data_IF_008123662343
#
_entry.id   IF_008123662343
#
_cell.length_a   1.000
_cell.length_b   1.000
_cell.length_c   1.000
_cell.angle_alpha   90.00
_cell.angle_beta   90.00
_cell.angle_gamma   90.00
#
_symmetry.space_group_name_H-M   'P 1'
#
loop_
_entity.id
_entity.type
_entity.pdbx_description
1 polymer ?
#
# COMPACT_ATOMS: atom_id res chain seq x y z
N UNK A 1 -7.63 -1.07 -3.51
CA UNK A 1 -6.38 -0.34 -3.97
C UNK A 1 -7.21 0.91 -3.77
N UNK A 2 -6.54 2.32 -3.75
CA UNK A 2 -7.43 3.58 -3.80
C UNK A 2 -6.72 4.32 -5.49
N UNK A 3 -7.86 5.45 -5.44
CA UNK A 3 -7.00 6.15 -6.70
C UNK A 3 -6.81 7.34 -5.78
N UNK A 4 -5.75 8.03 -5.84
CA UNK A 4 -5.29 9.17 -5.53
C UNK A 4 -6.08 10.05 -6.00
N UNK A 5 -6.35 11.23 -4.97
CA UNK A 5 -7.32 12.29 -5.57
C UNK A 5 -6.58 13.31 -6.74
N UNK A 6 -6.95 14.18 -7.27
CA UNK A 6 -6.30 15.32 -8.47
C UNK A 6 -5.45 15.84 -7.93
N UNK A 7 -5.38 16.51 -6.60
CA UNK A 7 -4.77 17.51 -5.61
C UNK A 7 -4.02 16.62 -4.83
N UNK A 8 -3.96 15.40 -4.60
CA UNK A 8 -2.47 14.93 -4.07
C UNK A 8 -1.34 15.15 -4.88
N UNK A 9 -0.27 15.59 -3.82
CA UNK A 9 1.15 15.81 -4.29
C UNK A 9 2.13 15.18 -4.84
N UNK A 10 1.58 13.89 -4.80
CA UNK A 10 2.66 13.02 -5.46
C UNK A 10 1.64 11.93 -5.95
N UNK A 11 1.96 11.54 -7.66
CA UNK A 11 1.34 10.90 -8.62
C UNK A 11 -0.40 11.14 -8.48
N UNK A 12 -0.87 12.71 -8.54
CA UNK A 12 -2.33 13.00 -8.46
C UNK A 12 -3.44 11.62 -9.75
N UNK A 13 -4.58 10.91 -9.62
CA UNK A 13 -5.44 10.04 -9.99
C UNK A 13 -4.29 8.72 -10.20
N UNK A 14 -3.07 8.01 -9.89
CA UNK A 14 -3.10 7.09 -9.91
C UNK A 14 -3.53 6.61 -8.94
N UNK A 15 -3.47 4.80 -9.58
CA UNK A 15 -3.97 3.78 -8.36
C UNK A 15 -3.04 3.13 -7.89
N UNK A 16 -3.09 3.13 -6.45
CA UNK A 16 -1.93 2.52 -5.62
C UNK A 16 -2.50 1.17 -4.58
N UNK A 17 -1.82 0.55 -3.81
CA UNK A 17 -2.05 0.57 -2.13
C UNK A 17 -2.27 1.28 -1.53
N UNK A 18 -3.17 1.47 -0.28
CA UNK A 18 -3.53 2.76 0.77
C UNK A 18 -1.91 2.53 1.34
N UNK A 19 -1.49 3.23 1.85
CA UNK A 19 -0.44 4.07 2.35
C UNK A 19 0.35 5.29 2.60
N UNK A 20 0.79 6.04 3.46
CA UNK A 20 1.98 7.24 3.31
C UNK A 20 3.24 7.23 3.79
N UNK A 21 4.02 7.78 4.21
CA UNK A 21 5.42 8.20 5.07
C UNK A 21 5.28 7.45 6.45
N UNK A 22 5.80 7.12 6.83
CA UNK A 22 6.76 6.68 8.14
C UNK A 22 6.46 8.13 9.10
N UNK A 23 5.38 8.40 10.38
CA UNK A 23 5.13 9.29 10.91
C UNK A 23 6.21 9.14 12.26
N UNK A 24 6.32 10.09 12.95
CA UNK A 24 6.64 10.31 14.10
C UNK A 24 6.58 9.51 15.47
N UNK A 25 5.16 9.58 15.04
CA UNK A 25 4.03 8.71 15.94
C UNK A 25 3.85 7.18 15.85
N UNK A 26 4.81 6.41 14.98
CA UNK A 26 4.80 5.14 14.02
C UNK A 26 5.67 4.03 15.04
N UNK A 27 6.86 5.03 15.36
CA UNK A 27 7.67 3.73 16.39
C UNK A 27 7.33 3.88 17.84
N UNK A 28 6.49 5.08 18.57
CA UNK A 28 5.44 4.34 19.42
C UNK A 28 4.25 3.85 19.33
N UNK A 29 4.04 3.47 18.32
CA UNK A 29 2.40 2.70 17.90
C UNK A 29 3.47 1.61 17.99
N UNK A 30 4.29 1.49 16.86
CA UNK A 30 5.25 -0.19 16.82
C UNK A 30 5.84 -0.59 18.34
N UNK A 31 5.86 0.24 19.16
CA UNK A 31 6.31 -0.40 20.12
C UNK A 31 5.42 -0.61 21.02
N UNK A 32 4.03 -0.37 20.94
CA UNK A 32 2.71 -0.51 21.68
C UNK A 32 1.89 -1.83 21.03
N UNK A 33 2.05 -1.80 19.54
CA UNK A 33 1.33 -3.01 19.05
C UNK A 33 2.17 -4.20 18.79
N UNK A 34 3.22 -4.18 18.45
CA UNK A 34 4.47 -5.10 18.20
C UNK A 34 5.50 -5.21 18.79
N UNK A 35 5.45 -4.38 20.32
CA UNK A 35 6.60 -4.55 21.34
C UNK A 35 8.36 -3.97 20.58
N UNK A 36 8.27 -3.44 19.42
CA UNK A 36 9.26 -3.14 19.15
C UNK A 36 9.08 -2.23 18.05
N UNK A 37 10.09 -0.56 18.45
CA UNK A 37 9.98 0.36 17.59
C UNK A 37 10.38 0.55 16.09
N UNK A 38 11.20 0.16 16.26
CA UNK A 38 11.73 -0.65 14.77
C UNK A 38 10.52 -0.97 13.72
N UNK A 39 9.18 -1.29 13.78
CA UNK A 39 8.27 -1.66 13.17
C UNK A 39 8.20 -0.56 12.66
N UNK A 40 8.37 0.82 13.15
CA UNK A 40 7.37 1.79 12.30
C UNK A 40 7.34 1.68 11.81
N UNK A 41 7.75 1.23 10.26
CA UNK A 41 6.98 1.27 8.65
C UNK A 41 5.88 0.09 8.73
N UNK A 42 5.61 -0.96 9.77
CA UNK A 42 4.68 -2.08 10.15
C UNK A 42 3.42 -1.23 10.33
N UNK A 43 3.45 -0.41 11.63
CA UNK A 43 2.76 0.76 12.28
C UNK A 43 2.15 1.74 11.03
N UNK A 44 2.86 1.90 10.24
CA UNK A 44 2.21 3.26 9.13
C UNK A 44 0.96 2.85 8.76
N UNK A 45 1.84 1.04 7.97
CA UNK A 45 0.93 0.32 7.22
C UNK A 45 -0.31 0.22 7.54
N UNK A 46 -0.96 0.04 9.05
CA UNK A 46 -1.42 -0.60 9.74
C UNK A 46 -2.48 0.69 10.33
N UNK A 47 -2.10 2.09 10.35
CA UNK A 47 -2.62 3.84 10.43
C UNK A 47 -3.04 3.92 9.46
N UNK A 48 -2.49 3.85 8.46
CA UNK A 48 -2.29 4.55 6.78
C UNK A 48 -4.04 3.54 6.52
N UNK A 49 -3.78 2.23 6.04
CA UNK A 49 -4.97 1.34 5.97
C UNK A 49 -6.72 1.89 6.72
N UNK A 50 -6.17 2.36 8.30
CA UNK A 50 -7.40 2.60 8.81
C UNK A 50 -7.92 4.10 8.48
N UNK A 51 -7.26 5.24 8.21
CA UNK A 51 -6.70 6.47 7.99
C UNK A 51 -7.50 6.44 6.22
N UNK A 52 -7.07 6.13 5.45
CA UNK A 52 -6.95 6.08 4.24
C UNK A 52 -8.61 5.87 3.30
N UNK A 53 -8.65 4.30 4.14
CA UNK A 53 -9.79 3.40 3.63
C UNK A 53 -10.36 2.66 5.33
N UNK A 54 -10.41 3.57 5.95
CA UNK A 54 -11.31 2.95 7.16
C UNK A 54 -11.13 1.40 7.21
N UNK A 55 -10.64 0.84 6.60
CA UNK A 55 -10.20 -0.89 7.67
C UNK A 55 -9.20 -0.79 8.54
N UNK A 56 -9.57 -1.66 9.71
CA UNK A 56 -8.28 -1.50 11.19
C UNK A 56 -7.73 -3.02 10.67
N UNK A 57 -7.10 -3.26 11.23
CA UNK A 57 -6.07 -4.67 11.07
C UNK A 57 -6.28 -4.79 12.66
N UNK A 58 -7.14 -5.85 13.33
CA UNK A 58 -6.89 -6.44 14.45
C UNK A 58 -6.24 -7.79 14.63
N UNK A 59 -5.85 -8.09 16.52
CA UNK A 59 -5.17 -9.29 16.36
C UNK A 59 -5.77 -10.79 15.60
N UNK A 60 -7.56 -10.52 15.34
CA UNK A 60 -8.20 -11.97 14.59
C UNK A 60 -8.55 -11.37 13.48
N UNK A 61 -9.06 -10.06 13.02
CA UNK A 61 -9.65 -9.78 11.61
C UNK A 61 -9.15 -8.18 11.07
N UNK A 62 -9.65 -8.26 10.06
CA UNK A 62 -9.72 -6.84 9.60
C UNK A 62 -11.40 -6.32 9.75
N UNK A 63 -11.10 -5.27 10.34
CA UNK A 63 -12.81 -4.62 10.38
C UNK A 63 -12.76 -3.24 9.92
N UNK A 64 -14.39 -3.00 9.39
CA UNK A 64 -14.59 -1.71 9.32
C UNK A 64 -13.81 -0.46 10.39
N UNK A 65 -13.18 0.34 10.49
CA UNK A 65 -12.89 1.59 11.08
C UNK A 65 -13.81 2.45 11.70
N UNK A 66 -13.94 3.11 12.97
CA UNK A 66 -15.01 4.33 12.62
C UNK A 66 -14.11 5.62 12.11
N UNK A 67 -14.87 6.36 11.68
CA UNK A 67 -14.78 7.64 10.89
C UNK A 67 -13.88 8.45 12.28
N UNK A 68 -14.56 8.48 13.36
CA UNK A 68 -14.15 9.32 14.44
C UNK A 68 -13.35 8.13 14.99
N UNK A 69 -11.68 8.54 15.13
CA UNK A 69 -10.53 7.57 16.23
C UNK A 69 -10.40 6.07 15.33
N UNK A 70 -10.07 5.80 14.14
CA UNK A 70 -9.62 5.26 13.24
C UNK A 70 -8.69 3.99 13.74
N UNK A 71 -8.14 4.75 14.62
CA UNK A 71 -7.27 3.74 15.03
C UNK A 71 -7.81 2.74 16.49
N UNK A 72 -8.80 3.32 16.96
CA UNK A 72 -9.60 2.56 18.03
C UNK A 72 -9.42 1.05 18.40
N UNK A 73 -9.82 0.35 17.10
CA UNK A 73 -9.88 -1.51 17.39
C UNK A 73 -8.90 -1.54 17.40
N UNK A 74 -7.10 -0.94 16.55
CA UNK A 74 -5.92 -1.34 17.03
C UNK A 74 -5.91 -1.26 17.76
N UNK A 75 -6.34 -0.27 18.92
CA UNK A 75 -5.46 -0.56 20.67
C UNK A 75 -6.03 -1.22 20.89
N UNK A 76 -7.27 -1.58 20.93
CA UNK A 76 -8.13 -2.63 21.63
C UNK A 76 -7.36 -4.07 21.35
N UNK A 77 -7.89 -4.11 20.48
CA UNK A 77 -6.93 -5.71 19.94
C UNK A 77 -5.78 -5.68 18.57
N UNK A 78 -4.32 -4.99 19.14
CA UNK A 78 -3.59 -4.76 18.43
C UNK A 78 -3.19 -6.24 17.76
N UNK A 79 -2.49 -6.17 16.36
CA UNK A 79 -2.39 -7.49 15.61
C UNK A 79 -1.14 -7.74 15.98
N UNK A 80 -1.17 -9.39 15.65
CA UNK A 80 0.46 -9.88 16.62
C UNK A 80 1.41 -9.56 14.90
N UNK A 81 2.87 -9.53 15.48
CA UNK A 81 3.34 -8.88 14.25
C UNK A 81 3.33 -9.72 12.62
N UNK A 82 3.21 -11.25 12.86
CA UNK A 82 3.17 -12.29 12.21
C UNK A 82 1.70 -12.09 11.14
N UNK A 83 0.64 -11.29 11.59
CA UNK A 83 -0.16 -11.50 10.98
C UNK A 83 -0.32 -10.52 9.50
N UNK A 84 0.78 -9.20 9.82
CA UNK A 84 1.41 -8.75 8.29
C UNK A 84 2.94 -9.50 8.22
N UNK A 85 2.79 -9.86 6.82
CA UNK A 85 4.05 -10.45 6.00
C UNK A 85 4.85 -8.97 5.29
N UNK A 86 5.54 -8.74 5.54
CA UNK A 86 6.59 -8.05 4.34
C UNK A 86 6.80 -8.78 3.31
N UNK A 87 6.25 -8.23 2.09
CA UNK A 87 6.00 -9.17 0.82
C UNK A 87 7.12 -8.24 -0.43
N UNK A 88 7.29 -6.89 -0.12
CA UNK A 88 7.90 -5.97 -0.85
C UNK A 88 8.53 -5.29 -0.54
N UNK A 89 10.00 -4.53 -1.30
CA UNK A 89 10.54 -3.23 -0.71
C UNK A 89 10.56 -2.45 -1.73
N UNK A 90 10.25 -1.46 -2.20
CA UNK A 90 10.94 -1.03 -3.06
C UNK A 90 11.93 0.79 -2.67
N UNK A 91 13.30 0.92 -3.30
CA UNK A 91 13.74 1.84 -2.63
C UNK A 91 13.95 2.56 -4.06
N UNK A 92 13.63 4.06 -4.03
CA UNK A 92 13.66 5.01 -5.36
C UNK A 92 14.95 5.16 -5.45
N UNK A 93 15.45 5.02 -7.11
CA UNK A 93 16.50 5.52 -7.07
C UNK A 93 17.24 6.77 -7.33
N UNK A 94 18.77 6.96 -7.01
CA UNK A 94 19.10 8.22 -6.19
C UNK A 94 19.06 9.13 -7.77
N UNK A 95 18.46 8.72 -8.75
CA UNK A 95 18.61 9.68 -9.67
C UNK A 95 17.29 10.57 -10.07
N UNK A 96 15.79 10.02 -9.17
CA UNK A 96 14.84 10.78 -9.06
C UNK A 96 14.67 11.78 -8.09
N UNK A 97 14.09 12.87 -8.62
CA UNK A 97 13.61 13.54 -7.16
C UNK A 97 13.05 13.48 -6.30
N UNK A 98 11.59 12.63 -5.93
CA UNK A 98 11.36 12.04 -4.72
C UNK A 98 11.85 10.74 -4.37
N UNK A 99 12.69 10.74 -3.38
CA UNK A 99 12.74 9.08 -3.16
C UNK A 99 12.06 9.00 -1.75
N UNK A 100 11.78 7.35 -2.19
CA UNK A 100 11.14 6.67 -0.99
C UNK A 100 11.84 5.61 -1.02
N UNK A 101 11.47 4.65 0.38
CA UNK A 101 11.81 3.39 1.10
C UNK A 101 10.25 2.60 1.21
N UNK A 102 9.50 2.31 0.49
CA UNK A 102 8.30 1.66 0.49
C UNK A 102 8.75 0.34 0.80
N UNK A 103 8.23 0.09 2.30
CA UNK A 103 7.55 -1.48 2.10
C UNK A 103 6.04 -1.64 2.02
N UNK A 104 6.00 -3.13 1.75
CA UNK A 104 4.45 -3.54 1.15
C UNK A 104 4.28 -4.42 2.00
N UNK A 105 2.90 -4.62 3.02
CA UNK A 105 2.94 -5.93 4.15
C UNK A 105 1.30 -6.55 3.23
N UNK A 106 1.54 -7.44 3.35
CA UNK A 106 -0.02 -8.40 2.90
C UNK A 106 -0.84 -8.88 4.51
N UNK A 107 -1.87 -8.90 4.61
CA UNK A 107 -2.69 -9.47 5.50
C UNK A 107 -3.64 -10.54 5.17
N UNK A 108 -3.59 -11.33 5.47
CA UNK A 108 -5.23 -12.16 5.28
C UNK A 108 -6.58 -11.86 6.40
N UNK A 109 -7.43 -12.01 4.93
CA UNK A 109 -8.62 -11.30 5.61
C UNK A 109 -9.38 -12.57 5.53
N UNK A 110 -10.33 -13.05 6.83
CA UNK A 110 -11.65 -13.92 6.67
C UNK A 110 -12.80 -12.87 6.49
N UNK A 111 -13.31 -12.88 5.20
CA UNK A 111 -14.58 -12.13 5.14
C UNK A 111 -14.02 -10.25 4.75
N UNK A 112 -14.87 -9.73 4.12
CA UNK A 112 -14.68 -8.30 3.13
C UNK A 112 -15.33 -7.67 4.07
N UNK A 113 -15.08 -6.43 5.05
CA UNK A 113 -15.33 -5.25 5.29
C UNK A 113 -14.97 -4.21 3.34
N UNK A 114 -16.19 -3.38 3.41
CA UNK A 114 -15.90 -2.79 2.14
C UNK A 114 -15.12 -1.53 2.37
N UNK A 115 -13.72 -1.37 1.93
CA UNK A 115 -12.88 -0.26 1.97
C UNK A 115 -14.09 1.45 1.70
N UNK A 116 -13.58 2.22 2.16
CA UNK A 116 -14.55 3.98 2.05
C UNK A 116 -13.39 4.78 1.81
N UNK A 117 -13.34 5.25 1.08
CA UNK A 117 -11.89 6.19 1.14
C UNK A 117 -12.52 7.54 1.89
N UNK A 118 -11.42 8.07 2.32
CA UNK A 118 -11.28 9.53 2.98
C UNK A 118 -11.75 10.38 2.53
N UNK A 119 -11.63 10.64 0.98
CA UNK A 119 -12.17 11.73 0.19
C UNK A 119 -10.79 12.95 0.19
N UNK A 120 -9.98 12.71 1.45
CA UNK A 120 -8.98 13.32 1.25
C UNK A 120 -7.77 13.10 0.23
N UNK A 121 -7.45 12.25 0.70
CA UNK A 121 -6.21 11.21 0.19
C UNK A 121 -6.50 10.45 -1.13
N UNK A 122 -7.71 9.46 -0.66
CA UNK A 122 -8.13 8.76 -1.80
C UNK A 122 -9.50 8.90 -2.19
N UNK A 123 -9.38 9.17 -3.55
CA UNK A 123 -10.83 9.43 -4.20
C UNK A 123 -11.64 8.50 -3.92
N UNK A 124 -10.95 7.37 -4.48
CA UNK A 124 -12.29 6.13 -4.88
C UNK A 124 -11.20 4.56 -3.49
N UNK A 125 -11.95 3.91 -3.46
CA UNK A 125 -11.50 2.50 -2.51
C UNK A 125 -12.14 1.45 -3.23
N UNK A 126 -11.45 0.43 -3.46
CA UNK A 126 -12.24 -0.76 -4.02
C UNK A 126 -11.29 -2.16 -4.00
N UNK A 127 -11.77 -3.47 -3.90
CA UNK A 127 -11.26 -4.66 -4.15
C UNK A 127 -11.27 -4.60 -5.46
N UNK A 128 -9.69 -5.37 -5.54
CA UNK A 128 -9.75 -5.20 -7.35
C UNK A 128 -8.82 -7.12 -7.47
N UNK A 129 -8.93 -7.91 -8.41
CA UNK A 129 -8.03 -8.67 -8.79
C UNK A 129 -6.70 -8.26 -8.57
N UNK A 130 -5.26 -8.39 -8.73
CA UNK A 130 -4.21 -8.28 -9.59
C UNK A 130 -4.17 -8.54 -11.24
N UNK A 131 -4.58 -9.95 -11.51
CA UNK A 131 -5.03 -10.04 -12.77
C UNK A 131 -6.03 -8.56 -13.31
N UNK A 132 -7.22 -8.18 -13.43
CA UNK A 132 -8.33 -7.15 -13.32
C UNK A 132 -7.48 -5.95 -13.54
N UNK A 133 -6.37 -5.75 -12.26
CA UNK A 133 -5.94 -4.47 -12.07
C UNK A 133 -4.86 -4.30 -13.50
N UNK A 134 -4.16 -5.25 -13.54
CA UNK A 134 -3.23 -5.08 -14.92
C UNK A 134 -3.88 -5.26 -16.19
N UNK A 135 -5.36 -5.63 -16.80
CA UNK A 135 -5.64 -6.02 -17.63
C UNK A 135 -6.60 -4.41 -17.90
N UNK A 136 -7.18 -3.28 -16.71
CA UNK A 136 -7.67 -1.86 -16.21
C UNK A 136 -5.96 -1.63 -17.35
N UNK A 137 -5.29 -1.17 -16.66
CA UNK A 137 -3.87 -0.60 -16.72
C UNK A 137 -3.50 -0.77 -18.44
N UNK A 138 -4.05 -2.09 -18.76
CA UNK A 138 -3.45 -2.46 -20.13
C UNK A 138 -4.30 -1.54 -21.50
N UNK A 139 -5.42 -1.59 -20.54
CA UNK A 139 -6.46 -0.86 -21.72
C UNK A 139 -6.88 1.13 -21.45
N UNK A 140 -5.75 0.96 -20.22
CA UNK A 140 -5.63 2.82 -20.15
C UNK A 140 -6.01 2.92 -19.19
N UNK A 141 -7.13 2.39 -18.76
CA UNK A 141 -8.13 2.96 -17.94
C UNK A 141 -8.33 3.44 -16.31
N UNK A 142 -6.85 3.03 -16.05
CA UNK A 142 -5.99 3.28 -14.80
C UNK A 142 -4.21 3.49 -15.08
N UNK A 143 -3.86 4.20 -14.06
CA UNK A 143 -2.55 4.76 -14.21
C UNK A 143 -1.99 4.03 -12.98
N UNK A 144 -1.16 3.27 -13.18
CA UNK A 144 -0.08 2.80 -12.04
C UNK A 144 1.07 2.90 -12.26
N UNK A 145 2.01 3.58 -11.42
CA UNK A 145 3.56 3.63 -11.02
C UNK A 145 4.15 2.74 -10.98
N UNK A 146 5.21 2.52 -11.27
CA UNK A 146 6.07 0.95 -11.42
C UNK A 146 6.35 0.21 -10.13
N UNK A 147 6.16 0.64 -9.22
CA UNK A 147 6.38 -0.07 -8.01
C UNK A 147 5.10 -1.04 -7.98
N UNK A 148 3.77 -0.22 -7.55
CA UNK A 148 2.98 -0.88 -7.76
C UNK A 148 2.69 -1.73 -8.94
N UNK A 149 2.93 -1.13 -10.19
CA UNK A 149 2.75 -2.27 -11.70
C UNK A 149 3.24 -3.33 -11.19
N UNK A 150 4.56 -3.28 -10.60
CA UNK A 150 5.37 -4.57 -10.16
C UNK A 150 5.16 -5.42 -9.30
N UNK A 151 4.65 -4.90 -8.09
CA UNK A 151 4.38 -5.86 -7.16
C UNK A 151 2.98 -6.44 -7.54
N UNK A 152 1.63 -5.49 -8.44
CA UNK A 152 0.66 -6.27 -8.81
C UNK A 152 1.20 -7.25 -9.69
N UNK A 153 2.07 -7.30 -10.87
CA UNK A 153 2.65 -8.49 -11.70
C UNK A 153 2.71 -9.80 -10.72
N UNK A 154 4.10 -9.09 -9.70
CA UNK A 154 3.86 -10.84 -8.94
C UNK A 154 2.99 -11.14 -7.82
N UNK A 155 2.20 -10.37 -7.22
CA UNK A 155 0.78 -11.26 -6.73
C UNK A 155 -0.36 -11.56 -8.06
N UNK A 156 -0.24 -11.05 -9.32
CA UNK A 156 -0.89 -11.85 -10.63
C UNK A 156 -0.35 -13.45 -10.77
N UNK A 157 1.12 -13.66 -10.38
CA UNK A 157 1.55 -14.33 -10.44
C UNK A 157 1.37 -16.21 -9.58
N UNK A 158 0.87 -15.38 -8.58
CA UNK A 158 0.46 -16.36 -7.02
C UNK A 158 -0.77 -17.10 -7.50
N UNK A 159 -0.46 -18.31 -6.93
CA UNK A 159 -1.54 -19.07 -7.25
C UNK A 159 -2.67 -19.42 -6.42
N UNK A 160 -2.07 -18.74 -5.20
CA UNK A 160 -2.76 -18.75 -3.86
C UNK A 160 -2.09 -17.88 -2.85
N UNK A 161 -2.99 -17.75 -1.56
CA UNK A 161 -2.76 -16.80 -0.61
C UNK A 161 -1.12 -17.13 0.25
N UNK A 162 -0.95 -18.69 0.35
CA UNK A 162 -0.31 -18.78 0.90
C UNK A 162 1.29 -18.50 0.24
N UNK A 163 1.38 -18.53 -1.10
CA UNK A 163 2.44 -18.67 -2.57
C UNK A 163 2.78 -16.62 -2.05
N UNK A 164 1.46 -15.97 -1.94
CA UNK A 164 1.62 -14.84 -1.77
C UNK A 164 2.37 -14.16 -0.43
N UNK A 165 1.92 -14.79 0.63
CA UNK A 165 2.72 -14.66 1.98
C UNK A 165 4.09 -14.84 2.14
N UNK A 166 4.40 -15.96 1.00
CA UNK A 166 6.10 -16.11 0.83
C UNK A 166 6.83 -15.36 0.08
N UNK A 167 6.02 -14.56 -0.99
CA UNK A 167 7.07 -13.66 -1.51
C UNK A 167 7.94 -12.50 -1.10
N UNK A 168 8.78 -12.64 -1.44
CA UNK A 168 9.76 -11.24 -1.46
C UNK A 168 10.12 -10.71 -2.16
N UNK A 169 9.59 -9.55 -2.60
CA UNK A 169 10.01 -8.94 -4.00
C UNK A 169 10.73 -7.60 -3.67
N UNK A 170 11.86 -7.78 -4.23
CA UNK A 170 13.17 -6.66 -3.92
C UNK A 170 13.23 -5.91 -4.87
N UNK A 171 13.67 -4.16 -4.81
CA UNK A 171 13.67 -3.42 -5.09
C UNK A 171 14.54 -3.82 -6.44
N UNK A 172 14.36 -3.58 -7.97
CA UNK A 172 14.99 -3.65 -9.17
C UNK A 172 14.93 -2.27 -9.77
N UNK A 173 15.29 -1.97 -10.71
CA UNK A 173 15.55 -0.66 -11.78
C UNK A 173 14.57 -1.21 -12.57
N UNK A 174 13.82 -0.43 -13.52
CA UNK A 174 13.26 -1.06 -14.61
C UNK A 174 14.20 -1.46 -15.72
N UNK A 175 14.00 -1.52 -16.41
CA UNK A 175 14.82 -1.78 -18.09
C UNK A 175 14.21 -0.75 -18.93
N UNK A 176 14.96 -0.47 -19.60
CA UNK A 176 14.91 0.83 -21.22
C UNK A 176 13.56 0.67 -21.76
N UNK A 177 13.25 -1.08 -21.78
CA UNK A 177 12.00 -1.26 -22.33
C UNK A 177 10.66 -1.03 -21.38
N UNK A 178 10.93 -1.53 -20.34
CA UNK A 178 9.97 -1.01 -18.94
C UNK A 178 9.36 0.28 -18.42
N UNK A 179 11.01 1.31 -18.64
CA UNK A 179 10.39 2.91 -18.19
C UNK A 179 9.85 3.06 -19.76
N UNK A 180 9.74 2.73 -20.97
CA UNK A 180 9.43 3.21 -22.10
C UNK A 180 7.48 3.22 -21.91
N UNK A 181 6.71 2.34 -20.85
CA UNK A 181 5.81 1.92 -20.80
C UNK A 181 5.55 3.14 -19.66
N UNK A 182 6.18 3.70 -19.04
CA UNK A 182 5.40 4.19 -17.80
C UNK A 182 5.90 5.97 -18.38
N UNK A 183 4.55 6.80 -18.29
CA UNK A 183 4.72 8.28 -18.49
C UNK A 183 6.25 9.06 -17.93
N UNK A 184 6.93 9.49 -18.97
CA UNK A 184 7.77 10.01 -18.56
C UNK A 184 7.89 11.47 -17.43
N UNK A 185 7.17 12.49 -17.27
CA UNK A 185 6.24 12.58 -15.98
C UNK A 185 6.36 12.06 -14.66
N UNK A 186 6.56 10.85 -14.70
CA UNK A 186 6.56 10.12 -13.46
C UNK A 186 8.05 10.31 -12.79
N UNK A 187 8.89 10.10 -13.86
CA UNK A 187 10.40 10.16 -13.40
C UNK A 187 10.78 11.62 -13.67
N UNK A 188 10.28 12.53 -14.53
CA UNK A 188 11.10 14.12 -13.77
C UNK A 188 9.71 14.87 -14.21
N UNK A 189 9.48 15.41 -12.72
CA UNK A 189 8.71 16.63 -12.25
C UNK A 189 9.30 17.36 -13.08
N UNK A 190 8.84 17.98 -14.48
CA UNK A 190 9.08 19.61 -15.16
C UNK A 190 9.12 20.78 -13.77
N UNK A 191 10.05 21.04 -13.30
CA UNK A 191 10.19 21.92 -12.34
C UNK A 191 9.30 23.45 -12.33
#
# INVERSE_FOLDING_TARGET
MIERTLDHRFLPGYVAFPGGAVDDEDAPLAGRWFGDPREAARAAAVRELAEEVALAVTADAVVAAPVEGPLAPVHEAPPPRERLAEVARWIAPTQVPVRFDARYFAVRMDGAADPTPDGAEAARAWWISPRSLLSAWAAEDVLLYWPTHFTVTALAACRDADELFGLRIETREPDEDELGRFPRSVFFQDR
#
